data_IF_643972852325
#
_entry.id   IF_643972852325
#
_cell.length_a   1.000
_cell.length_b   1.000
_cell.length_c   1.000
_cell.angle_alpha   90.00
_cell.angle_beta   90.00
_cell.angle_gamma   90.00
#
_symmetry.space_group_name_H-M   'P 1'
#
loop_
_entity.id
_entity.type
_entity.pdbx_description
1 polymer ?
#
# COMPACT_ATOMS: atom_id res chain seq x y z
N UNK A 1 11.31 8.28 -0.66
CA UNK A 1 9.68 9.02 -1.38
C UNK A 1 8.73 8.53 -0.20
N UNK A 2 7.73 7.69 0.03
CA UNK A 2 7.11 7.94 1.25
C UNK A 2 7.68 8.22 2.55
N UNK A 3 8.52 7.54 3.15
CA UNK A 3 9.28 8.05 4.43
C UNK A 3 9.80 9.49 4.14
N UNK A 4 10.17 9.82 3.49
CA UNK A 4 10.72 11.68 3.20
C UNK A 4 9.07 12.81 2.77
N UNK A 5 8.29 12.23 2.53
CA UNK A 5 7.21 12.97 2.59
C UNK A 5 6.52 12.68 3.96
N UNK A 6 6.35 11.79 4.63
CA UNK A 6 6.18 11.69 5.88
C UNK A 6 6.62 12.22 6.72
N UNK A 7 7.90 11.95 6.96
CA UNK A 7 9.25 13.26 7.33
C UNK A 7 8.17 14.40 7.73
N UNK A 8 8.79 15.18 6.03
CA UNK A 8 7.82 16.64 5.52
C UNK A 8 6.54 17.02 6.53
N UNK A 9 5.86 16.14 6.54
CA UNK A 9 4.64 16.09 7.16
C UNK A 9 4.41 15.72 8.63
N UNK A 10 5.37 15.19 9.21
CA UNK A 10 5.45 15.11 10.70
C UNK A 10 4.54 13.85 11.22
N UNK A 11 4.19 13.04 10.21
CA UNK A 11 3.41 11.49 10.42
C UNK A 11 3.76 10.53 10.06
N UNK A 12 3.79 9.36 10.47
CA UNK A 12 4.40 8.13 10.18
C UNK A 12 4.03 7.60 8.82
N UNK A 13 5.10 6.68 8.04
CA UNK A 13 4.80 6.25 6.29
C UNK A 13 3.69 5.33 6.36
N UNK A 14 2.84 4.56 7.46
CA UNK A 14 1.72 3.95 7.16
C UNK A 14 0.66 5.11 7.07
N UNK A 15 0.46 5.96 8.07
CA UNK A 15 -0.69 7.08 8.05
C UNK A 15 -0.34 7.38 6.89
N UNK A 16 0.23 8.09 6.19
CA UNK A 16 0.52 9.23 4.36
C UNK A 16 -0.27 7.64 3.97
N UNK A 17 0.41 6.57 4.02
CA UNK A 17 -0.14 5.70 2.94
C UNK A 17 -1.54 5.23 3.32
N UNK A 18 -2.05 5.36 4.43
CA UNK A 18 -3.60 5.16 5.12
C UNK A 18 -4.29 6.20 3.98
N UNK A 19 -4.30 7.47 4.61
CA UNK A 19 -4.60 8.57 4.06
C UNK A 19 -4.56 8.06 2.15
N UNK A 20 -3.53 8.29 1.87
CA UNK A 20 -3.28 7.90 0.33
C UNK A 20 -4.69 6.77 -0.15
N UNK A 21 -4.73 5.49 0.80
CA UNK A 21 -5.32 4.62 0.14
C UNK A 21 -7.16 4.96 -0.17
N UNK A 22 -7.33 5.77 1.07
CA UNK A 22 -8.84 6.10 1.53
C UNK A 22 -8.99 7.51 -0.07
N UNK A 23 -8.05 8.33 -0.19
CA UNK A 23 -8.36 9.32 -0.89
C UNK A 23 -8.34 8.16 -2.34
N UNK A 24 -7.79 7.48 -2.88
CA UNK A 24 -7.85 6.59 -3.86
C UNK A 24 -9.21 5.30 -4.18
N UNK A 25 -9.83 4.94 -2.99
CA UNK A 25 -10.81 4.17 -2.95
C UNK A 25 -12.45 5.34 -3.11
N UNK A 26 -12.25 6.45 -2.54
CA UNK A 26 -12.77 7.55 -2.86
C UNK A 26 -13.15 7.93 -4.96
N UNK A 27 -11.81 8.48 -5.04
CA UNK A 27 -11.96 8.36 -6.31
C UNK A 27 -12.52 6.98 -7.37
N UNK A 28 -12.19 5.81 -6.58
CA UNK A 28 -12.46 4.83 -7.59
C UNK A 28 -13.99 4.57 -7.60
N UNK A 29 -14.56 5.16 -6.37
CA UNK A 29 -16.33 5.07 -5.83
C UNK A 29 -16.76 6.26 -6.57
N UNK A 30 -16.05 7.23 -7.26
CA UNK A 30 -16.19 8.49 -7.81
C UNK A 30 -16.51 8.43 -9.49
N UNK A 31 -15.82 7.57 -9.81
CA UNK A 31 -15.29 7.09 -11.19
C UNK A 31 -16.57 5.53 -11.45
N UNK A 32 -17.04 5.43 -10.77
CA UNK A 32 -17.88 3.76 -10.94
C UNK A 32 -17.66 2.85 -11.15
N UNK A 33 -15.57 2.79 -10.52
CA UNK A 33 -14.75 1.77 -10.90
C UNK A 33 -15.32 1.27 -9.65
N UNK A 34 -15.82 -0.72 -10.17
CA UNK A 34 -16.03 -1.42 -9.62
C UNK A 34 -14.13 -2.49 -9.13
N UNK A 35 -13.75 -2.78 -8.03
CA UNK A 35 -13.02 -4.09 -7.92
C UNK A 35 -13.17 -4.72 -6.76
N UNK A 36 -13.15 -6.16 -7.62
CA UNK A 36 -13.11 -7.69 -6.28
C UNK A 36 -12.30 -7.02 -5.20
N UNK A 37 -10.81 -6.61 -5.40
CA UNK A 37 -9.50 -6.29 -4.01
C UNK A 37 -9.09 -5.10 -4.79
N UNK A 38 -8.77 -4.38 -3.76
CA UNK A 38 -8.19 -2.84 -3.82
C UNK A 38 -6.88 -4.10 -2.52
N UNK A 39 -5.90 -4.29 -3.00
CA UNK A 39 -4.79 -4.83 -2.66
C UNK A 39 -3.64 -3.66 -1.97
N UNK A 40 -2.67 -3.33 -0.71
CA UNK A 40 -1.95 -2.89 -0.46
C UNK A 40 -0.43 -3.65 -0.17
N UNK A 41 0.63 -2.92 -0.72
CA UNK A 41 1.83 -3.39 -0.60
C UNK A 41 2.36 -4.12 0.84
N UNK A 42 1.58 -3.03 2.03
CA UNK A 42 1.71 -3.15 3.41
C UNK A 42 1.16 -4.01 3.95
N UNK A 43 0.13 -4.66 3.42
CA UNK A 43 -0.18 -5.99 3.79
C UNK A 43 0.27 -7.24 4.08
N UNK A 44 -0.02 -8.12 4.70
CA UNK A 44 0.96 -9.23 5.00
C UNK A 44 0.50 -10.20 4.40
N UNK A 45 -0.13 -10.50 3.35
CA UNK A 45 -0.36 -11.61 2.75
C UNK A 45 0.26 -11.07 1.28
N UNK A 46 0.70 -10.21 0.90
CA UNK A 46 2.04 -9.32 -0.06
C UNK A 46 3.17 -9.44 0.41
N UNK A 47 3.18 -9.11 1.75
CA UNK A 47 4.81 -9.10 2.30
C UNK A 47 5.27 -10.89 2.67
N UNK A 48 4.21 -11.80 2.34
CA UNK A 48 4.10 -13.08 2.96
C UNK A 48 4.52 -13.98 1.37
N UNK A 49 4.21 -13.37 0.24
CA UNK A 49 4.19 -13.70 -1.03
C UNK A 49 5.56 -13.49 -1.51
N UNK A 50 6.12 -12.52 -1.29
CA UNK A 50 7.25 -11.84 -1.58
C UNK A 50 8.40 -12.26 -0.71
N UNK A 51 8.36 -12.29 0.65
CA UNK A 51 8.91 -13.03 1.20
C UNK A 51 9.55 -14.46 0.31
N UNK A 52 8.21 -15.43 0.16
CA UNK A 52 8.63 -16.82 -0.34
C UNK A 52 9.15 -16.32 -1.60
N UNK A 53 8.99 -15.85 -2.29
CA UNK A 53 9.96 -15.40 -3.79
C UNK A 53 10.78 -15.13 -3.67
N UNK A 54 11.64 -14.46 -2.58
CA UNK A 54 13.14 -13.83 -2.72
C UNK A 54 13.58 -14.98 -1.69
N UNK A 55 13.04 -16.15 -0.76
CA UNK A 55 13.53 -17.32 -0.41
C UNK A 55 14.03 -18.02 -1.28
N UNK A 56 13.22 -18.81 -2.33
CA UNK A 56 13.53 -19.28 -3.28
C UNK A 56 14.79 -19.04 -4.49
N UNK A 57 15.02 -17.82 -4.70
CA UNK A 57 16.02 -17.04 -5.12
C UNK A 57 17.26 -17.31 -4.65
N UNK A 58 17.10 -17.33 -3.04
CA UNK A 58 18.55 -17.50 -2.22
C UNK A 58 18.94 -19.15 -2.22
N UNK A 59 17.72 -19.37 -1.88
CA UNK A 59 18.13 -21.36 -2.14
C UNK A 59 18.63 -21.82 -3.45
#
# INVERSE_FOLDING_TARGET
KVQQSAGERGITPIELCDEAAVAFKGLCASLDISNEDFIRTTEDRHKNVVRSILQKLFD
#
